data_IF_348293690952
#
_entry.id   IF_348293690952
#
_cell.length_a   1.000
_cell.length_b   1.000
_cell.length_c   1.000
_cell.angle_alpha   90.00
_cell.angle_beta   90.00
_cell.angle_gamma   90.00
#
_symmetry.space_group_name_H-M   'P 1'
#
loop_
_entity.id
_entity.type
_entity.pdbx_description
1 polymer ?
#
# COMPACT_ATOMS: atom_id res chain seq x y z
N UNK A 1 17.59 15.39 -3.85
CA UNK A 1 18.48 16.50 -3.84
C UNK A 1 19.61 17.30 -5.06
N UNK A 2 20.00 16.32 -6.06
CA UNK A 2 20.77 16.62 -6.96
C UNK A 2 20.14 17.53 -8.31
N UNK A 3 18.57 16.28 -7.87
CA UNK A 3 17.76 17.08 -9.26
C UNK A 3 17.26 18.58 -8.79
N UNK A 4 17.05 19.03 -7.56
CA UNK A 4 16.30 20.60 -6.80
C UNK A 4 17.85 21.45 -7.50
N UNK A 5 19.09 20.81 -7.15
CA UNK A 5 20.05 22.05 -7.41
C UNK A 5 20.17 22.56 -8.93
N UNK A 6 20.08 21.12 -9.56
CA UNK A 6 20.03 21.47 -10.81
C UNK A 6 19.08 22.27 -11.77
N UNK A 7 17.93 22.18 -11.56
CA UNK A 7 16.53 22.55 -12.01
C UNK A 7 16.96 24.32 -11.66
N UNK A 8 17.00 24.45 -10.51
CA UNK A 8 17.29 26.37 -9.81
C UNK A 8 18.61 27.01 -10.46
N UNK A 9 19.68 25.77 -11.16
CA UNK A 9 20.79 26.66 -12.43
C UNK A 9 20.06 26.57 -13.52
N UNK A 10 19.18 26.02 -13.97
CA UNK A 10 18.74 25.75 -15.54
C UNK A 10 19.06 24.81 -16.11
N UNK A 11 20.25 24.25 -15.28
CA UNK A 11 20.83 22.71 -16.08
C UNK A 11 19.96 21.70 -15.75
N UNK A 12 18.69 20.85 -16.67
CA UNK A 12 18.82 19.52 -16.26
C UNK A 12 19.31 18.64 -16.58
N UNK A 13 20.39 17.97 -15.07
CA UNK A 13 21.18 16.61 -16.10
C UNK A 13 20.51 15.73 -16.89
N UNK A 14 21.00 15.34 -17.99
CA UNK A 14 20.45 14.22 -18.83
C UNK A 14 20.37 12.71 -17.73
N UNK A 15 19.57 12.85 -17.18
CA UNK A 15 19.97 11.55 -16.50
C UNK A 15 19.07 10.34 -17.28
N UNK A 16 19.78 9.39 -17.77
CA UNK A 16 19.83 8.12 -18.36
C UNK A 16 19.26 6.68 -17.14
N UNK A 17 17.97 6.10 -17.49
CA UNK A 17 18.13 5.08 -16.77
C UNK A 17 18.96 4.05 -16.25
N UNK A 18 20.13 3.63 -17.54
CA UNK A 18 21.33 3.03 -17.01
C UNK A 18 21.69 3.56 -15.91
N UNK A 19 21.90 4.82 -15.68
CA UNK A 19 22.63 5.35 -14.52
C UNK A 19 22.06 5.22 -12.91
N UNK A 20 20.89 4.94 -13.19
CA UNK A 20 19.87 5.54 -12.12
C UNK A 20 19.03 3.86 -11.36
N UNK A 21 18.57 3.32 -12.63
CA UNK A 21 17.95 1.90 -12.43
C UNK A 21 18.67 0.97 -11.87
N UNK A 22 18.28 0.26 -12.22
CA UNK A 22 19.02 -1.30 -11.79
C UNK A 22 19.73 -1.73 -13.04
N UNK A 23 21.06 -2.43 -12.69
CA UNK A 23 21.98 -2.95 -13.37
C UNK A 23 21.60 -4.04 -14.10
N UNK A 24 21.39 -5.07 -12.94
CA UNK A 24 20.80 -5.99 -13.06
C UNK A 24 19.15 -6.64 -12.11
N UNK A 25 18.13 -7.30 -12.36
CA UNK A 25 17.14 -7.54 -12.26
C UNK A 25 16.15 -8.13 -12.52
N UNK A 26 15.67 -9.98 -11.17
CA UNK A 26 15.49 -10.62 -11.75
C UNK A 26 14.19 -10.48 -10.65
N UNK A 27 12.89 -10.95 -11.66
CA UNK A 27 11.58 -10.97 -11.26
C UNK A 27 11.33 -12.93 -10.79
N UNK A 28 10.78 -13.13 -9.76
CA UNK A 28 10.54 -14.18 -9.09
C UNK A 28 8.82 -14.38 -8.37
N UNK A 29 8.55 -15.49 -8.55
CA UNK A 29 7.59 -15.30 -7.44
C UNK A 29 7.18 -14.81 -6.15
N UNK A 30 8.07 -15.09 -5.25
CA UNK A 30 8.08 -14.12 -4.09
C UNK A 30 9.52 -13.26 -4.05
N UNK A 31 10.78 -13.19 -4.23
CA UNK A 31 11.25 -12.58 -3.95
C UNK A 31 11.40 -11.30 -5.61
N UNK A 32 11.75 -10.06 -5.56
CA UNK A 32 12.51 -9.30 -6.14
C UNK A 32 14.05 -9.00 -5.85
N UNK A 33 14.98 -9.81 -7.13
CA UNK A 33 16.24 -9.37 -6.99
C UNK A 33 16.59 -7.91 -7.66
N UNK A 34 17.61 -7.32 -7.29
CA UNK A 34 18.31 -5.95 -7.67
C UNK A 34 19.11 -5.64 -7.03
N UNK A 35 20.20 -5.40 -8.58
CA UNK A 35 21.65 -5.60 -8.10
C UNK A 35 22.01 -6.51 -7.17
N UNK A 36 22.93 -6.34 -6.03
CA UNK A 36 22.90 -7.03 -5.12
C UNK A 36 22.58 -7.28 -4.04
N UNK A 37 20.85 -6.44 -4.16
CA UNK A 37 19.43 -6.61 -2.79
C UNK A 37 18.81 -7.46 -3.41
N UNK A 38 17.98 -8.40 -2.40
CA UNK A 38 16.74 -9.07 -2.57
C UNK A 38 15.56 -8.13 -1.65
N UNK A 39 14.44 -8.18 -2.25
CA UNK A 39 13.52 -7.15 -1.68
C UNK A 39 12.00 -8.14 -2.14
N UNK A 40 11.37 -8.08 -0.86
CA UNK A 40 9.96 -8.83 -0.82
C UNK A 40 8.97 -7.35 -0.66
N UNK A 41 8.06 -7.07 -1.00
CA UNK A 41 7.00 -6.19 -0.68
C UNK A 41 5.66 -7.01 -0.37
N UNK A 42 4.77 -6.00 0.34
CA UNK A 42 3.76 -6.69 1.16
C UNK A 42 2.88 -5.48 0.58
N UNK A 43 1.34 -5.67 0.57
CA UNK A 43 0.25 -4.86 0.04
C UNK A 43 -0.60 -4.64 1.61
N UNK A 44 -1.28 -3.61 2.60
CA UNK A 44 -2.03 -3.56 3.26
C UNK A 44 -3.41 -4.38 2.35
N UNK A 45 -3.89 -5.22 3.40
CA UNK A 45 -5.27 -5.86 2.86
C UNK A 45 -6.37 -5.34 3.90
N UNK A 46 -5.56 -4.97 5.54
CA UNK A 46 -6.47 -5.02 6.16
C UNK A 46 -5.79 -3.38 7.17
N UNK A 47 -6.24 -2.29 7.08
CA UNK A 47 -5.54 -1.27 7.87
C UNK A 47 -6.37 -1.32 9.47
N UNK A 48 -5.72 -1.05 10.27
CA UNK A 48 -6.13 -1.24 12.63
C UNK A 48 -7.69 -0.77 12.24
N UNK A 49 -8.56 -1.56 13.50
CA UNK A 49 -9.51 -1.43 13.27
C UNK A 49 -9.67 -1.18 15.04
N UNK A 50 -10.58 0.11 14.86
CA UNK A 50 -10.91 0.58 15.78
C UNK A 50 -9.98 1.66 16.10
N UNK A 51 -10.18 2.77 17.71
CA UNK A 51 -9.14 3.64 17.81
C UNK A 51 -7.85 3.48 17.57
N UNK A 52 -7.22 4.48 17.12
CA UNK A 52 -5.67 3.89 16.60
C UNK A 52 -5.24 5.45 17.05
N UNK A 53 -3.52 5.22 18.05
CA UNK A 53 -3.00 5.77 18.75
C UNK A 53 -2.01 6.32 17.74
N UNK A 54 -1.75 7.88 17.66
CA UNK A 54 -0.83 7.93 16.59
C UNK A 54 0.40 7.40 16.17
N UNK A 55 0.93 6.95 17.63
CA UNK A 55 2.35 5.94 17.49
C UNK A 55 2.16 4.66 16.97
N UNK A 56 0.89 4.07 16.59
CA UNK A 56 0.78 2.97 16.04
C UNK A 56 1.86 2.34 15.11
N UNK A 57 2.29 3.17 14.13
CA UNK A 57 3.35 2.84 13.20
C UNK A 57 4.67 2.80 13.55
N UNK A 58 4.53 3.69 15.06
CA UNK A 58 6.11 4.46 15.32
C UNK A 58 7.14 3.09 15.17
N UNK A 59 7.24 1.23 15.59
CA UNK A 59 8.09 0.63 15.43
C UNK A 59 8.03 0.15 14.12
N UNK A 60 6.84 0.04 13.47
CA UNK A 60 7.18 -0.22 11.59
C UNK A 60 8.07 1.10 11.14
N UNK A 61 8.32 1.86 11.33
CA UNK A 61 8.52 3.09 10.68
C UNK A 61 9.94 3.05 11.37
N UNK A 62 10.26 2.47 12.67
CA UNK A 62 11.80 2.72 12.77
C UNK A 62 12.84 1.20 12.17
N UNK A 63 14.24 1.35 12.35
CA UNK A 63 14.92 0.75 11.72
C UNK A 63 14.61 -0.68 12.28
N UNK A 64 15.18 -1.79 11.68
CA UNK A 64 14.98 -2.78 11.87
C UNK A 64 16.55 -3.85 11.60
N UNK A 65 17.06 -4.58 12.43
CA UNK A 65 18.72 -5.01 11.99
C UNK A 65 18.47 -5.86 11.24
N UNK A 66 17.58 -6.74 10.93
CA UNK A 66 17.61 -7.93 10.07
C UNK A 66 16.99 -7.61 8.73
N UNK A 67 16.79 -5.87 8.84
CA UNK A 67 16.64 -5.44 7.45
C UNK A 67 17.04 -4.43 7.09
N UNK A 68 18.29 -4.62 5.84
CA UNK A 68 19.39 -3.66 5.66
C UNK A 68 18.44 -2.32 4.72
N UNK A 69 17.00 -2.34 4.29
CA UNK A 69 16.63 -1.15 3.74
C UNK A 69 15.09 -1.73 3.72
N UNK A 70 14.07 -0.55 4.60
CA UNK A 70 12.91 -0.46 4.77
C UNK A 70 12.07 0.62 4.20
N UNK A 71 11.04 0.44 3.28
CA UNK A 71 10.36 1.51 2.85
C UNK A 71 8.93 1.11 2.77
N UNK A 72 8.26 2.12 3.39
CA UNK A 72 7.05 1.97 3.57
C UNK A 72 6.20 3.40 2.86
N UNK A 73 5.38 2.80 2.03
CA UNK A 73 4.67 3.76 0.94
C UNK A 73 3.29 3.87 1.04
N UNK A 74 2.57 5.13 1.20
CA UNK A 74 1.55 5.83 1.49
C UNK A 74 0.83 5.41 -0.10
N UNK A 75 -0.33 5.04 -0.03
CA UNK A 75 -1.41 5.35 -1.37
C UNK A 75 -2.65 6.17 -1.27
N UNK A 76 -2.46 7.47 -1.76
CA UNK A 76 -3.59 8.05 -1.70
C UNK A 76 -4.63 8.40 -3.11
N UNK A 77 -5.44 7.98 -3.01
CA UNK A 77 -6.60 8.41 -4.35
C UNK A 77 -7.57 8.67 -4.10
N UNK A 78 -7.64 10.53 -3.97
CA UNK A 78 -9.03 10.70 -4.20
C UNK A 78 -10.49 10.42 -4.78
N UNK A 79 -11.16 10.56 -4.27
CA UNK A 79 -12.53 9.94 -4.72
C UNK A 79 -13.19 11.38 -5.32
N UNK A 80 -13.74 11.53 -6.65
CA UNK A 80 -14.58 12.54 -6.97
C UNK A 80 -15.46 13.05 -6.07
N UNK A 81 -15.76 13.86 -5.93
CA UNK A 81 -16.82 14.25 -5.07
C UNK A 81 -18.54 13.65 -5.64
N UNK A 82 -18.31 13.30 -6.52
CA UNK A 82 -19.85 13.50 -7.46
C UNK A 82 -19.99 11.91 -7.14
N UNK A 83 -18.80 10.91 -7.03
CA UNK A 83 -19.22 9.88 -6.77
C UNK A 83 -19.36 9.43 -5.18
N UNK A 84 -18.52 10.53 -4.31
CA UNK A 84 -18.01 9.90 -3.28
C UNK A 84 -19.50 9.84 -2.42
N UNK A 85 -20.48 10.14 -2.92
CA UNK A 85 -21.94 10.27 -1.47
C UNK A 85 -22.31 8.90 -2.71
N UNK A 86 -22.31 8.51 -3.61
CA UNK A 86 -22.60 7.08 -4.27
C UNK A 86 -22.11 5.87 -3.05
N UNK A 87 -20.75 6.00 -3.10
CA UNK A 87 -19.88 4.85 -2.54
C UNK A 87 -20.03 5.07 -1.28
N UNK A 88 -20.20 5.91 -0.69
CA UNK A 88 -20.43 5.90 0.75
C UNK A 88 -21.57 5.13 1.20
N UNK A 89 -22.71 5.68 0.87
CA UNK A 89 -24.29 5.01 0.45
C UNK A 89 -24.33 3.16 0.28
N UNK A 90 -23.63 3.11 -0.43
CA UNK A 90 -23.29 1.94 -1.18
C UNK A 90 -22.55 0.61 -0.08
N UNK A 91 -21.81 1.13 0.27
CA UNK A 91 -20.61 0.92 1.42
C UNK A 91 -21.43 0.56 3.37
N UNK A 92 -22.58 2.03 3.27
CA UNK A 92 -23.57 1.84 4.81
C UNK A 92 -24.37 0.67 4.16
N UNK A 93 -24.94 0.72 3.11
CA UNK A 93 -25.98 -0.38 3.21
C UNK A 93 -25.59 -1.76 2.98
N UNK A 94 -24.70 -1.84 2.29
CA UNK A 94 -23.62 -3.43 2.53
C UNK A 94 -23.28 -3.53 3.13
N UNK A 95 -23.01 -2.96 4.92
CA UNK A 95 -22.49 -2.98 5.73
C UNK A 95 -24.08 -3.35 6.78
N UNK A 96 -24.98 -2.37 6.53
CA UNK A 96 -25.89 -2.91 7.30
C UNK A 96 -26.48 -4.60 6.66
N UNK A 97 -26.35 -4.40 5.70
CA UNK A 97 -26.86 -5.98 5.11
C UNK A 97 -26.70 -7.26 6.27
N UNK A 98 -25.07 -7.20 6.00
CA UNK A 98 -24.52 -7.91 6.76
C UNK A 98 -24.76 -8.49 7.98
N UNK A 99 -25.27 -6.95 8.71
CA UNK A 99 -25.88 -6.95 10.22
C UNK A 99 -27.40 -7.86 9.99
N UNK A 100 -28.27 -7.54 9.43
CA UNK A 100 -29.65 -8.11 9.12
C UNK A 100 -29.34 -9.45 8.95
N UNK A 101 -28.70 -9.59 7.74
CA UNK A 101 -28.98 -11.00 7.43
C UNK A 101 -28.45 -12.01 7.95
N UNK A 102 -28.47 -11.92 8.74
CA UNK A 102 -27.31 -13.16 10.09
C UNK A 102 -28.09 -12.85 11.54
N UNK A 103 -28.58 -14.07 11.79
CA UNK A 103 -29.69 -13.96 12.79
C UNK A 103 -28.57 -13.73 14.55
N UNK A 104 -27.22 -13.76 14.26
CA UNK A 104 -26.18 -13.75 15.17
C UNK A 104 -24.91 -13.26 14.49
N UNK A 105 -25.46 -11.62 14.30
CA UNK A 105 -24.32 -10.81 14.00
C UNK A 105 -22.95 -11.02 14.71
N UNK A 106 -21.82 -11.15 13.97
CA UNK A 106 -20.95 -10.71 15.33
C UNK A 106 -20.16 -9.26 15.09
N UNK A 107 -19.74 -8.97 16.40
CA UNK A 107 -19.27 -7.80 16.72
C UNK A 107 -18.36 -7.08 16.02
N UNK A 108 -17.65 -7.42 15.27
CA UNK A 108 -16.64 -6.97 13.82
C UNK A 108 -17.90 -6.20 12.94
N UNK A 109 -19.18 -6.64 12.82
CA UNK A 109 -19.99 -6.47 11.98
C UNK A 109 -20.82 -5.03 12.19
N UNK A 110 -21.55 -5.29 13.21
CA UNK A 110 -21.70 -3.80 14.29
C UNK A 110 -20.90 -2.92 14.30
N UNK A 111 -19.29 -3.23 14.75
CA UNK A 111 -18.18 -2.09 14.17
C UNK A 111 -18.45 -1.20 13.21
N UNK A 112 -18.59 -2.56 11.91
CA UNK A 112 -18.40 -1.94 10.33
C UNK A 112 -19.60 -1.16 10.10
N UNK A 113 -20.73 -1.04 10.65
CA UNK A 113 -21.76 0.02 10.51
C UNK A 113 -21.79 0.76 11.07
N UNK A 114 -20.96 1.12 12.41
CA UNK A 114 -21.03 2.06 12.97
C UNK A 114 -19.62 3.17 12.17
N UNK A 115 -18.34 2.36 11.72
CA UNK A 115 -17.99 2.72 10.64
C UNK A 115 -18.11 3.68 9.57
N UNK A 116 -19.06 2.59 9.15
CA UNK A 116 -19.73 3.26 7.26
C UNK A 116 -20.84 4.66 7.86
N UNK A 117 -21.28 4.48 8.54
CA UNK A 117 -21.98 5.76 9.32
C UNK A 117 -21.64 6.67 9.71
N UNK A 118 -19.94 6.89 10.87
CA UNK A 118 -19.41 7.90 10.55
C UNK A 118 -19.11 8.54 9.19
N UNK A 119 -18.22 7.44 8.12
CA UNK A 119 -18.04 8.16 6.88
C UNK A 119 -18.98 8.53 6.25
N UNK A 120 -20.18 8.09 6.18
CA UNK A 120 -21.45 8.79 5.64
C UNK A 120 -21.72 10.72 6.10
N UNK A 121 -21.59 10.46 7.53
CA UNK A 121 -21.96 11.54 8.20
C UNK A 121 -20.61 12.45 7.66
N UNK A 122 -19.21 12.29 8.01
CA UNK A 122 -18.57 13.37 7.14
C UNK A 122 -18.52 13.53 5.54
N UNK A 123 -18.95 12.82 5.22
CA UNK A 123 -18.95 13.12 3.71
C UNK A 123 -20.13 13.72 3.11
N UNK A 124 -21.03 14.20 4.13
CA UNK A 124 -22.33 14.57 4.32
C UNK A 124 -22.35 16.19 4.68
N UNK A 125 -20.74 16.10 5.80
CA UNK A 125 -20.81 17.41 6.06
C UNK A 125 -19.26 18.08 5.19
N UNK A 126 -19.12 17.25 4.07
CA UNK A 126 -18.39 18.02 3.26
C UNK A 126 -17.18 17.70 3.61
N UNK A 127 -16.76 16.34 3.91
CA UNK A 127 -15.72 15.73 3.91
C UNK A 127 -14.97 15.12 2.50
N UNK A 128 -13.66 14.98 2.07
CA UNK A 128 -13.35 14.42 0.97
C UNK A 128 -13.08 13.14 1.48
N UNK A 129 -13.78 11.87 0.66
CA UNK A 129 -13.63 10.67 0.16
C UNK A 129 -11.87 10.25 -0.26
N UNK A 130 -11.06 9.84 0.56
CA UNK A 130 -10.38 9.25 -0.04
C UNK A 130 -9.69 7.67 0.68
N UNK A 131 -9.66 6.78 -0.79
CA UNK A 131 -9.28 5.59 -0.49
C UNK A 131 -7.61 5.50 -0.68
N UNK A 132 -6.90 4.69 0.58
CA UNK A 132 -5.35 4.46 1.15
C UNK A 132 -5.00 3.38 0.78
N UNK A 133 -3.94 2.78 0.58
CA UNK A 133 -3.22 1.66 0.71
C UNK A 133 -1.90 2.16 1.66
N UNK A 134 -1.22 0.82 1.45
CA UNK A 134 0.19 1.19 1.99
C UNK A 134 1.33 -0.25 1.44
N UNK A 135 2.04 0.29 1.07
CA UNK A 135 2.92 -0.62 0.94
C UNK A 135 4.05 -0.74 1.42
N UNK A 136 4.78 -1.83 1.70
CA UNK A 136 5.98 -2.56 2.68
C UNK A 136 6.58 -3.20 1.99
N UNK A 137 8.08 -2.56 1.86
CA UNK A 137 9.15 -3.12 1.08
C UNK A 137 9.90 -3.55 2.02
N UNK A 138 10.73 -4.85 2.27
CA UNK A 138 11.95 -5.06 3.00
C UNK A 138 13.36 -5.20 2.16
N UNK A 139 14.47 -4.81 2.29
CA UNK A 139 15.74 -5.50 1.30
C UNK A 139 16.40 -6.19 2.32
N UNK A 140 16.79 -6.97 1.86
CA UNK A 140 18.71 -7.80 2.67
C UNK A 140 19.41 -7.68 1.54
N UNK A 141 20.65 -7.34 2.08
CA UNK A 141 21.74 -7.46 1.31
C UNK A 141 22.14 -9.34 1.08
N UNK A 142 21.65 -10.18 2.00
CA UNK A 142 22.33 -11.60 2.25
C UNK A 142 20.86 -12.20 2.35
N UNK A 143 20.57 -13.06 1.48
CA UNK A 143 19.93 -13.78 1.09
C UNK A 143 18.98 -14.83 1.90
N UNK A 144 19.98 -15.27 2.63
CA UNK A 144 20.03 -16.00 4.20
C UNK A 144 19.51 -15.20 5.23
N UNK A 145 19.44 -13.86 5.27
CA UNK A 145 18.21 -13.32 5.83
C UNK A 145 16.94 -12.87 5.80
N UNK A 146 16.95 -13.68 4.55
CA UNK A 146 15.50 -13.28 3.93
C UNK A 146 14.31 -13.47 4.72
N UNK A 147 14.26 -14.78 5.31
CA UNK A 147 13.32 -15.15 5.93
C UNK A 147 13.43 -14.67 7.91
N UNK A 148 14.28 -14.12 8.04
CA UNK A 148 14.02 -13.33 9.30
C UNK A 148 13.57 -12.07 8.99
N UNK A 149 14.14 -11.25 8.05
CA UNK A 149 13.11 -10.09 7.29
C UNK A 149 11.85 -10.24 7.30
N UNK A 150 11.70 -11.73 7.16
CA UNK A 150 10.04 -11.76 6.67
C UNK A 150 9.05 -12.01 8.22
N UNK A 151 9.67 -12.68 8.81
CA UNK A 151 8.76 -12.86 10.11
C UNK A 151 9.20 -11.23 10.96
N UNK A 152 10.65 -10.21 11.14
CA UNK A 152 10.16 -9.01 11.53
C UNK A 152 8.98 -8.21 10.76
N UNK A 153 8.64 -8.50 9.50
CA UNK A 153 7.74 -7.23 8.72
C UNK A 153 6.64 -8.07 9.16
N UNK A 154 6.15 -9.39 9.72
CA UNK A 154 5.18 -9.66 10.04
C UNK A 154 4.49 -9.43 11.30
N UNK A 155 5.43 -9.58 12.21
CA UNK A 155 5.97 -9.45 14.30
C UNK A 155 5.43 -7.62 14.07
N UNK A 156 6.08 -6.90 12.82
CA UNK A 156 6.12 -5.55 12.95
C UNK A 156 5.02 -4.82 13.03
N UNK A 157 4.08 -5.75 11.48
CA UNK A 157 2.54 -5.35 10.95
C UNK A 157 1.78 -5.86 12.45
N UNK A 158 1.80 -7.02 12.63
CA UNK A 158 0.95 -7.55 13.95
C UNK A 158 0.96 -6.57 14.91
N UNK A 159 2.34 -5.98 15.51
CA UNK A 159 1.62 -4.62 16.19
C UNK A 159 1.52 -3.70 16.06
N UNK A 160 1.47 -3.40 14.77
CA UNK A 160 0.81 -2.04 14.07
C UNK A 160 -0.52 -2.30 14.03
N UNK A 161 -1.30 -3.66 14.54
CA UNK A 161 -2.48 -3.95 14.15
C UNK A 161 -2.73 -3.90 12.46
N UNK A 162 -1.83 -3.82 11.79
CA UNK A 162 -2.10 -4.29 10.27
C UNK A 162 -2.14 -5.97 9.80
N UNK A 163 -2.69 -5.60 8.65
CA UNK A 163 -2.56 -7.19 8.30
C UNK A 163 -2.16 -6.53 6.62
N UNK A 164 -0.78 -6.88 6.99
CA UNK A 164 -0.07 -7.07 5.24
C UNK A 164 0.43 -8.46 4.55
N UNK A 165 -0.30 -9.13 3.32
CA UNK A 165 -0.33 -9.38 2.45
C UNK A 165 1.16 -9.59 1.67
N UNK A 166 2.04 -10.35 1.24
CA UNK A 166 3.24 -10.31 0.06
C UNK A 166 2.72 -10.63 -0.92
N UNK A 167 2.81 -9.85 -2.10
CA UNK A 167 1.93 -9.77 -3.35
C UNK A 167 3.26 -10.30 -3.68
N UNK A 168 3.00 -11.42 -4.04
CA UNK A 168 3.14 -12.57 -4.76
C UNK A 168 3.23 -12.76 -6.68
N UNK A 169 3.96 -13.24 -7.16
CA UNK A 169 4.04 -13.02 -8.96
C UNK A 169 4.07 -11.97 -9.02
N UNK A 170 3.96 -10.85 -8.15
CA UNK A 170 4.08 -9.17 -8.74
C UNK A 170 5.28 -8.45 -7.78
N UNK A 171 6.30 -9.11 -7.95
CA UNK A 171 6.99 -8.42 -6.42
C UNK A 171 7.65 -7.13 -6.64
N UNK A 172 8.01 -7.61 -8.66
CA UNK A 172 8.46 -6.08 -9.60
C UNK A 172 8.05 -4.92 -9.61
N UNK A 173 6.60 -5.15 -9.92
CA UNK A 173 5.55 -4.19 -10.34
C UNK A 173 5.60 -3.32 -8.29
N UNK A 174 5.24 -4.23 -7.75
CA UNK A 174 4.61 -3.79 -5.92
C UNK A 174 5.87 -2.79 -6.06
N UNK A 175 7.45 -3.25 -5.86
CA UNK A 175 8.65 -2.72 -5.59
C UNK A 175 8.53 -1.55 -6.40
N UNK A 176 8.45 -0.93 -7.94
CA UNK A 176 8.18 -0.29 -8.75
C UNK A 176 7.30 0.94 -8.19
N UNK A 177 6.08 0.38 -7.97
CA UNK A 177 4.54 0.63 -7.11
C UNK A 177 5.15 1.67 -5.94
N UNK A 178 5.97 0.89 -4.95
CA UNK A 178 6.66 1.68 -3.75
C UNK A 178 7.90 2.65 -3.91
N UNK A 179 8.74 2.87 -5.07
CA UNK A 179 9.42 4.06 -5.24
C UNK A 179 8.37 5.04 -5.47
N UNK A 180 9.14 6.57 -5.04
CA UNK A 180 8.41 7.74 -5.32
C UNK A 180 8.86 8.58 -6.66
N UNK A 181 8.32 7.42 -7.60
CA UNK A 181 8.02 7.94 -8.90
C UNK A 181 7.40 8.41 -10.02
N UNK A 182 5.82 8.26 -8.79
CA UNK A 182 4.22 8.55 -9.36
C UNK A 182 3.71 7.86 -10.06
N UNK A 183 4.07 6.56 -10.43
CA UNK A 183 3.80 5.46 -11.25
C UNK A 183 2.44 5.08 -10.73
N UNK A 184 1.23 5.10 -11.49
CA UNK A 184 0.08 4.55 -11.15
C UNK A 184 -0.21 2.92 -12.16
N UNK A 185 0.33 2.33 -11.47
CA UNK A 185 0.51 0.80 -12.13
C UNK A 185 -0.61 0.71 -12.74
N UNK A 186 -2.00 0.77 -12.52
CA UNK A 186 -2.96 0.44 -13.74
C UNK A 186 -3.31 1.21 -14.97
N UNK A 187 -2.16 2.06 -14.71
CA UNK A 187 -1.81 3.04 -16.20
C UNK A 187 -1.30 2.15 -17.10
N UNK A 188 -0.35 1.47 -16.47
CA UNK A 188 0.75 0.66 -17.20
C UNK A 188 0.32 -0.87 -17.17
N UNK A 189 -0.68 -1.67 -17.10
CA UNK A 189 -0.58 -3.06 -16.89
C UNK A 189 -1.73 -2.80 -18.75
N UNK A 190 -1.27 -3.62 -19.56
CA UNK A 190 -1.48 -4.24 -20.77
C UNK A 190 -2.34 -4.92 -20.13
N UNK A 191 -3.59 -4.47 -20.32
CA UNK A 191 -4.49 -5.71 -19.84
C UNK A 191 -5.09 -5.40 -21.23
N UNK A 192 -5.70 -7.05 -21.75
CA UNK A 192 -6.26 -7.06 -23.16
C UNK A 192 -8.03 -6.06 -22.84
N UNK A 193 -8.50 -5.37 -24.28
CA UNK A 193 -9.33 -4.75 -23.80
C UNK A 193 -10.68 -5.58 -23.22
N UNK A 194 -10.64 -7.08 -23.84
CA UNK A 194 -12.25 -7.69 -23.12
C UNK A 194 -11.89 -7.71 -22.13
N UNK A 195 -10.84 -7.79 -21.06
CA UNK A 195 -10.61 -8.09 -19.69
C UNK A 195 -11.01 -6.28 -18.91
N UNK A 196 -11.22 -5.16 -19.53
CA UNK A 196 -10.36 -3.65 -19.48
C UNK A 196 -12.44 -3.55 -18.97
N UNK A 197 -12.84 -4.05 -19.70
CA UNK A 197 -14.80 -3.78 -19.61
C UNK A 197 -15.16 -4.62 -18.14
N UNK A 198 -14.33 -5.29 -18.04
CA UNK A 198 -15.28 -6.59 -16.38
C UNK A 198 -14.55 -5.94 -15.29
N UNK A 199 -13.31 -5.15 -15.27
CA UNK A 199 -12.96 -4.19 -14.22
C UNK A 199 -13.20 -3.35 -13.73
#
# INVERSE_FOLDING_TARGET
VLIDEAHVAGETPEVFWTNVGHSAAQASWDPYRHDSGTSCTWAMTQAPRGNVQSGVLARLLAPHRDIARKRITLLYRPIDAAKAAAIVEADLRAAEFRVTSTSKPAARDSLAVRAASATAQEEASGAGLVQFGMLVTATVMDLSKQADARAAIDNLAATARLRLRPVYGSQDSAFAAALPLGLVLPKHIKVPAELREKL
#
